data_IF_249860659226
#
_entry.id   IF_249860659226
#
_cell.length_a   1.000
_cell.length_b   1.000
_cell.length_c   1.000
_cell.angle_alpha   90.00
_cell.angle_beta   90.00
_cell.angle_gamma   90.00
#
_symmetry.space_group_name_H-M   'P 1'
#
loop_
_entity.id
_entity.type
_entity.pdbx_description
1 polymer ?
#
# COMPACT_ATOMS: atom_id res chain seq x y z
N UNK A 1 13.37 34.07 47.70
CA UNK A 1 12.91 33.19 46.20
C UNK A 1 13.70 31.74 46.04
N UNK A 2 12.66 30.62 45.93
CA UNK A 2 13.44 29.58 45.54
C UNK A 2 12.60 29.01 43.79
N UNK A 3 13.72 28.71 43.33
CA UNK A 3 13.38 28.54 41.95
C UNK A 3 13.22 26.70 42.11
N UNK A 4 12.30 26.59 41.71
CA UNK A 4 11.93 25.31 41.17
C UNK A 4 11.80 24.30 39.74
N UNK A 5 12.87 23.78 39.96
CA UNK A 5 13.38 23.49 38.52
C UNK A 5 12.28 21.67 38.29
N UNK A 6 11.59 22.12 37.74
CA UNK A 6 10.76 20.77 37.17
C UNK A 6 11.63 20.02 36.31
N UNK A 7 12.35 18.34 36.62
CA UNK A 7 12.68 17.56 35.97
C UNK A 7 11.68 16.93 35.12
N UNK A 8 11.39 17.22 33.72
CA UNK A 8 11.11 16.58 32.59
C UNK A 8 11.83 14.78 32.49
N UNK A 9 10.53 13.45 32.40
CA UNK A 9 11.43 12.57 32.65
C UNK A 9 11.65 12.10 31.04
N UNK A 10 13.30 11.55 30.25
CA UNK A 10 13.60 11.14 29.61
C UNK A 10 13.02 9.95 29.40
N UNK A 11 12.08 9.70 27.73
CA UNK A 11 11.97 8.31 27.62
C UNK A 11 13.51 7.61 26.77
N UNK A 12 13.68 7.00 27.78
CA UNK A 12 14.93 6.20 26.84
C UNK A 12 13.83 5.10 25.92
N UNK A 13 13.81 5.77 25.13
CA UNK A 13 13.71 4.60 23.59
C UNK A 13 14.91 3.76 23.77
N UNK A 14 14.49 2.20 23.83
CA UNK A 14 15.66 1.24 23.73
C UNK A 14 15.43 0.82 22.17
N UNK A 15 16.74 1.25 21.16
CA UNK A 15 17.37 0.65 19.95
C UNK A 15 17.68 -0.76 20.05
N UNK A 16 16.71 -1.48 20.22
CA UNK A 16 17.05 -3.17 19.80
C UNK A 16 17.65 -3.50 18.56
N UNK A 17 19.23 -3.59 18.66
CA UNK A 17 19.30 -4.62 17.00
C UNK A 17 18.46 -5.37 16.47
N UNK A 18 18.55 -4.94 14.96
CA UNK A 18 18.29 -6.36 13.86
C UNK A 18 18.98 -7.05 13.77
N UNK A 19 19.43 -8.23 14.54
CA UNK A 19 19.80 -9.22 14.31
C UNK A 19 19.22 -10.42 13.32
N UNK A 20 19.59 -10.46 12.12
CA UNK A 20 19.78 -11.59 10.91
C UNK A 20 19.72 -12.73 11.96
N UNK A 21 18.42 -13.77 12.19
CA UNK A 21 18.23 -14.76 12.37
C UNK A 21 17.76 -15.83 11.42
N UNK A 22 18.94 -15.88 10.77
CA UNK A 22 18.36 -17.57 9.89
C UNK A 22 18.04 -18.76 10.67
N UNK A 23 16.59 -19.06 10.85
CA UNK A 23 15.54 -19.79 10.66
C UNK A 23 15.50 -20.70 9.74
N UNK A 24 16.48 -22.19 9.42
CA UNK A 24 16.31 -23.33 9.25
C UNK A 24 14.66 -23.84 9.62
N UNK A 25 13.55 -23.83 9.52
CA UNK A 25 12.50 -24.46 9.89
C UNK A 25 12.06 -25.53 8.67
N UNK A 26 12.49 -26.63 9.43
CA UNK A 26 12.11 -27.96 8.71
C UNK A 26 10.31 -28.00 8.72
N UNK A 27 9.71 -27.96 7.38
CA UNK A 27 7.75 -27.90 7.28
C UNK A 27 7.64 -29.42 7.71
N UNK A 28 7.03 -29.64 8.63
CA UNK A 28 6.29 -30.99 8.71
C UNK A 28 4.50 -30.55 8.57
N UNK A 29 4.96 -31.66 7.64
CA UNK A 29 3.34 -32.12 6.28
C UNK A 29 2.39 -32.68 7.21
N UNK A 30 1.10 -31.86 8.20
CA UNK A 30 0.41 -32.32 8.53
C UNK A 30 -0.58 -32.41 7.32
N UNK A 31 -1.36 -34.00 6.53
CA UNK A 31 -1.87 -33.62 5.93
C UNK A 31 -3.53 -33.76 6.05
N UNK A 32 -3.95 -32.47 4.80
CA UNK A 32 -5.35 -32.28 4.88
C UNK A 32 -6.24 -33.17 4.10
N UNK A 33 -7.09 -33.60 4.41
CA UNK A 33 -8.16 -34.15 3.70
C UNK A 33 -8.56 -33.42 2.33
N UNK A 34 -8.79 -34.22 1.32
CA UNK A 34 -9.35 -33.29 -0.07
C UNK A 34 -10.76 -33.23 0.26
N UNK A 35 -11.36 -31.66 0.32
CA UNK A 35 -12.07 -31.08 -0.36
C UNK A 35 -12.72 -31.03 -1.61
N UNK A 36 -13.63 -31.47 -2.08
CA UNK A 36 -13.53 -31.16 -3.54
C UNK A 36 -14.38 -30.21 -3.55
N UNK A 37 -12.58 -29.03 -4.09
CA UNK A 37 -13.25 -27.62 -4.23
C UNK A 37 -13.66 -27.21 -5.74
N UNK A 38 -14.67 -26.37 -5.80
CA UNK A 38 -15.21 -25.59 -7.04
C UNK A 38 -13.85 -25.11 -7.81
N UNK A 39 -14.07 -25.08 -9.23
CA UNK A 39 -12.76 -24.64 -9.79
C UNK A 39 -12.61 -23.08 -9.68
N UNK A 40 -11.11 -23.02 -8.98
CA UNK A 40 -10.55 -21.72 -8.24
C UNK A 40 -10.54 -20.91 -9.47
N UNK A 41 -10.46 -19.56 -9.34
CA UNK A 41 -9.82 -18.75 -9.97
C UNK A 41 -8.86 -18.81 -10.56
N UNK A 42 -8.49 -18.50 -11.85
CA UNK A 42 -6.99 -18.79 -12.32
C UNK A 42 -6.34 -17.53 -12.29
N UNK A 43 -4.73 -17.09 -11.95
CA UNK A 43 -4.40 -15.87 -12.22
C UNK A 43 -4.05 -15.97 -13.91
N UNK A 44 -3.98 -14.63 -13.83
CA UNK A 44 -3.39 -14.20 -15.47
C UNK A 44 -2.67 -15.32 -16.02
N UNK A 45 -1.74 -15.77 -15.69
CA UNK A 45 -0.87 -16.72 -16.01
C UNK A 45 -1.37 -17.80 -16.15
N UNK A 46 -2.29 -18.23 -16.00
CA UNK A 46 -3.12 -19.55 -16.13
C UNK A 46 -2.94 -20.36 -14.81
N UNK A 47 -2.34 -19.63 -14.26
CA UNK A 47 -2.04 -21.08 -13.07
C UNK A 47 -3.24 -21.18 -12.26
N UNK A 48 -3.56 -22.47 -11.64
CA UNK A 48 -4.48 -22.85 -10.47
C UNK A 48 -4.03 -21.49 -8.97
N UNK A 49 -5.13 -20.58 -7.95
CA UNK A 49 -4.60 -20.13 -6.82
C UNK A 49 -5.18 -21.38 -5.78
N UNK A 50 -3.49 -21.35 -5.00
CA UNK A 50 -3.79 -22.01 -3.84
C UNK A 50 -5.47 -21.30 -2.74
N UNK A 51 -5.79 -22.83 -2.49
CA UNK A 51 -7.56 -22.78 -1.56
C UNK A 51 -6.98 -21.10 -0.52
N UNK A 52 -8.24 -20.35 -0.56
CA UNK A 52 -8.40 -18.97 0.28
C UNK A 52 -9.13 -20.01 1.58
N UNK A 53 -8.71 -18.98 2.25
CA UNK A 53 -9.68 -19.15 3.95
C UNK A 53 -11.03 -18.46 3.38
N UNK A 54 -12.16 -19.11 4.10
CA UNK A 54 -13.15 -19.09 3.58
C UNK A 54 -14.04 -17.43 3.65
N UNK A 55 -12.85 -16.72 4.64
CA UNK A 55 -13.17 -15.50 5.09
C UNK A 55 -12.71 -14.53 3.53
N UNK A 56 -11.92 -14.81 2.77
CA UNK A 56 -11.18 -14.22 1.69
C UNK A 56 -12.55 -14.33 0.13
N UNK A 57 -12.85 -15.11 0.57
CA UNK A 57 -13.88 -15.29 -0.72
C UNK A 57 -15.23 -14.27 -1.01
N UNK A 58 -14.99 -13.83 -2.03
CA UNK A 58 -16.23 -12.69 -2.42
C UNK A 58 -17.32 -13.67 -2.53
N UNK A 59 -18.50 -12.67 -2.12
CA UNK A 59 -19.88 -13.30 -2.25
C UNK A 59 -19.99 -12.83 -3.75
N UNK A 60 -21.00 -14.10 -4.41
CA UNK A 60 -21.41 -13.85 -5.78
C UNK A 60 -21.59 -12.32 -6.41
N UNK A 61 -22.16 -11.81 -5.65
CA UNK A 61 -22.64 -10.35 -5.62
C UNK A 61 -22.31 -9.51 -4.56
N UNK A 62 -21.26 -8.90 -5.54
CA UNK A 62 -20.98 -7.73 -4.81
C UNK A 62 -21.59 -6.54 -4.96
N UNK A 63 -21.80 -5.85 -3.26
CA UNK A 63 -22.55 -4.26 -3.10
C UNK A 63 -21.58 -3.27 -4.03
N UNK A 64 -22.64 -2.81 -4.76
CA UNK A 64 -22.19 -1.43 -5.91
C UNK A 64 -22.05 0.03 -4.88
N UNK A 65 -21.64 -0.16 -3.72
CA UNK A 65 -21.49 1.07 -2.39
C UNK A 65 -20.30 1.28 -1.95
N UNK A 66 -19.03 1.85 -2.75
CA UNK A 66 -18.05 1.79 -2.70
C UNK A 66 -17.48 2.09 -1.07
N UNK A 67 -17.07 1.37 -0.65
CA UNK A 67 -16.89 1.08 1.10
C UNK A 67 -17.85 0.63 1.77
N UNK A 68 -18.79 -0.10 1.25
CA UNK A 68 -19.58 -1.09 2.30
C UNK A 68 -19.08 -2.33 2.54
N UNK A 69 -19.00 -2.83 3.86
CA UNK A 69 -18.62 -3.75 4.52
C UNK A 69 -19.39 -4.82 3.68
N UNK A 70 -18.94 -5.81 3.53
CA UNK A 70 -19.77 -7.06 2.86
C UNK A 70 -19.76 -8.28 4.58
N UNK A 71 -18.49 -8.44 4.78
CA UNK A 71 -17.91 -8.92 6.16
C UNK A 71 -17.25 -8.39 7.13
N UNK A 72 -16.99 -8.82 8.32
CA UNK A 72 -16.17 -8.28 9.36
C UNK A 72 -15.75 -9.69 10.29
N UNK A 73 -15.06 -9.78 10.69
CA UNK A 73 -14.39 -10.68 11.85
C UNK A 73 -13.30 -10.08 12.67
N UNK A 74 -13.22 -10.91 13.84
CA UNK A 74 -12.22 -10.10 14.80
C UNK A 74 -10.62 -10.73 13.85
N UNK A 75 -9.76 -9.46 13.89
CA UNK A 75 -8.54 -9.92 13.36
C UNK A 75 -7.20 -10.80 14.70
N UNK A 76 -6.86 -11.75 14.26
CA UNK A 76 -5.65 -12.13 15.29
C UNK A 76 -4.66 -11.35 14.99
N UNK A 77 -3.97 -10.53 16.42
CA UNK A 77 -2.89 -9.80 16.36
C UNK A 77 -1.60 -10.91 16.66
N UNK A 78 -1.40 -11.57 16.05
CA UNK A 78 0.23 -12.68 16.33
C UNK A 78 1.09 -12.05 17.28
N UNK A 79 1.65 -10.80 16.95
CA UNK A 79 2.63 -9.96 17.54
C UNK A 79 2.34 -9.97 18.89
N UNK A 80 1.25 -10.78 19.45
CA UNK A 80 1.01 -10.02 20.93
C UNK A 80 0.48 -11.88 21.43
N UNK A 81 1.69 -12.29 21.51
CA UNK A 81 1.39 -14.02 22.52
C UNK A 81 1.18 -14.05 23.49
N UNK A 82 1.04 -12.80 24.20
CA UNK A 82 0.05 -12.45 25.67
C UNK A 82 -1.23 -11.74 25.46
N UNK A 83 -1.54 -11.69 23.91
CA UNK A 83 -3.02 -11.00 24.11
C UNK A 83 -3.09 -9.36 24.95
N UNK A 84 -2.03 -8.77 24.93
CA UNK A 84 -1.65 -7.02 25.57
C UNK A 84 -2.07 -5.92 24.66
N UNK A 85 -1.77 -6.31 23.52
CA UNK A 85 -2.66 -5.84 22.40
C UNK A 85 -3.98 -5.51 22.62
N UNK A 86 -4.51 -6.53 22.62
CA UNK A 86 -6.22 -7.06 22.45
C UNK A 86 -6.92 -6.43 23.79
N UNK A 87 -5.99 -6.01 24.71
CA UNK A 87 -6.63 -4.93 26.07
C UNK A 87 -6.88 -3.57 25.68
N UNK A 88 -5.82 -3.12 25.01
CA UNK A 88 -5.54 -1.99 24.08
C UNK A 88 -6.05 -1.36 23.16
N UNK A 89 -6.26 -2.29 21.81
CA UNK A 89 -6.98 -2.22 20.62
C UNK A 89 -7.95 -3.14 20.05
N UNK A 90 -8.96 -2.62 19.41
CA UNK A 90 -9.78 -3.70 18.71
C UNK A 90 -9.30 -3.57 17.20
N UNK A 91 -9.14 -4.76 16.86
CA UNK A 91 -8.71 -4.87 15.52
C UNK A 91 -9.63 -5.86 14.42
N UNK A 92 -10.21 -5.57 13.60
CA UNK A 92 -11.34 -5.77 12.76
C UNK A 92 -10.60 -6.54 11.26
N UNK A 93 -11.17 -7.33 10.78
CA UNK A 93 -10.74 -8.08 9.58
C UNK A 93 -11.98 -7.49 8.70
N UNK A 94 -12.28 -6.77 7.87
CA UNK A 94 -13.23 -6.45 6.93
C UNK A 94 -12.85 -6.99 5.39
N UNK A 95 -14.17 -7.50 4.94
CA UNK A 95 -13.89 -7.12 3.48
C UNK A 95 -15.15 -6.29 2.99
N UNK A 96 -14.58 -5.58 2.30
CA UNK A 96 -15.37 -4.31 1.78
C UNK A 96 -15.66 -4.19 0.20
N UNK A 97 -17.01 -3.47 -0.39
CA UNK A 97 -17.10 -2.75 -2.06
C UNK A 97 -16.10 -1.39 -2.28
N UNK A 98 -15.34 -2.03 -3.38
CA UNK A 98 -14.50 -1.15 -3.91
C UNK A 98 -15.24 -1.26 -5.10
N UNK A 99 -14.01 -0.15 -6.32
CA UNK A 99 -14.03 -0.40 -8.11
C UNK A 99 -13.03 -0.29 -8.54
N UNK A 100 -13.31 -1.31 -9.66
CA UNK A 100 -11.66 -1.56 -10.39
C UNK A 100 -11.46 -0.66 -11.49
N UNK A 101 -10.81 -0.77 -12.34
CA UNK A 101 -10.77 0.32 -12.69
C UNK A 101 -11.44 0.78 -14.00
N UNK A 102 -12.49 -0.01 -14.16
CA UNK A 102 -13.56 0.50 -15.01
C UNK A 102 -14.84 0.59 -14.30
N UNK A 103 -15.01 0.54 -12.94
CA UNK A 103 -16.04 1.27 -12.63
C UNK A 103 -16.57 0.31 -11.62
N UNK A 104 -16.70 -0.79 -11.96
CA UNK A 104 -17.18 -2.33 -11.56
C UNK A 104 -16.69 -2.70 -10.25
N UNK A 105 -17.98 -3.07 -9.76
CA UNK A 105 -17.62 -3.32 -8.40
C UNK A 105 -16.46 -4.76 -7.89
N UNK A 106 -15.97 -4.40 -6.50
CA UNK A 106 -15.06 -5.74 -6.38
C UNK A 106 -15.27 -5.78 -5.20
N UNK A 107 -15.05 -6.70 -4.18
CA UNK A 107 -14.67 -7.24 -3.00
C UNK A 107 -13.43 -6.87 -2.72
N UNK A 108 -12.98 -6.29 -2.07
CA UNK A 108 -11.24 -5.89 -1.22
C UNK A 108 -11.73 -6.08 0.12
N UNK A 109 -10.14 -6.99 0.65
CA UNK A 109 -10.10 -7.16 1.91
C UNK A 109 -9.13 -6.02 2.68
N UNK A 110 -9.04 -6.10 4.11
CA UNK A 110 -7.89 -5.24 5.18
C UNK A 110 -8.38 -5.38 6.48
N UNK A 111 -7.72 -4.38 7.24
CA UNK A 111 -7.86 -4.38 8.77
C UNK A 111 -8.38 -3.38 9.63
N UNK A 112 -8.93 -3.28 10.25
CA UNK A 112 -9.30 -1.66 10.79
C UNK A 112 -9.09 -1.88 12.58
N UNK A 113 -8.39 -0.74 12.79
CA UNK A 113 -7.47 -1.16 14.33
C UNK A 113 -7.84 -0.03 14.97
N UNK A 114 -8.72 0.27 16.19
CA UNK A 114 -9.24 1.03 16.85
C UNK A 114 -8.57 1.19 18.60
N UNK A 115 -7.83 1.72 18.65
CA UNK A 115 -7.74 2.14 19.99
C UNK A 115 -8.70 2.10 21.01
N UNK A 116 -8.74 1.14 22.23
CA UNK A 116 -9.91 1.13 23.28
C UNK A 116 -9.92 2.52 24.13
N UNK A 117 -8.60 2.94 24.56
CA UNK A 117 -8.36 4.29 24.88
C UNK A 117 -9.25 5.64 24.44
N UNK A 118 -9.73 6.12 25.04
CA UNK A 118 -10.28 7.51 24.81
C UNK A 118 -9.56 7.95 24.03
N UNK A 119 -10.21 8.55 23.02
CA UNK A 119 -9.20 9.95 22.19
C UNK A 119 -9.48 11.14 23.06
N UNK A 120 -8.32 11.51 23.02
CA UNK A 120 -7.80 13.15 24.10
C UNK A 120 -7.38 14.25 22.93
N UNK A 121 -7.25 14.26 21.53
CA UNK A 121 -7.16 15.36 20.62
C UNK A 121 -8.38 16.15 20.01
N UNK A 122 -8.32 16.99 19.87
CA UNK A 122 -9.65 17.91 19.19
C UNK A 122 -10.46 17.18 18.16
N UNK A 123 -11.84 17.64 18.51
CA UNK A 123 -12.78 17.20 17.69
C UNK A 123 -12.93 15.10 18.28
N UNK A 124 -13.40 14.70 16.99
CA UNK A 124 -13.20 13.45 16.52
C UNK A 124 -12.09 12.42 16.13
N UNK A 125 -12.05 11.17 17.11
CA UNK A 125 -10.53 10.40 16.21
C UNK A 125 -10.99 10.48 15.24
N UNK A 126 -9.76 11.04 14.41
CA UNK A 126 -9.30 10.48 13.53
C UNK A 126 -9.12 9.20 12.74
N UNK A 127 -8.92 8.60 11.40
CA UNK A 127 -9.12 8.00 10.86
C UNK A 127 -7.94 7.57 9.96
N UNK A 128 -7.42 7.10 9.76
CA UNK A 128 -5.43 7.26 9.02
C UNK A 128 -5.89 6.02 8.36
N UNK A 129 -6.65 6.16 6.77
CA UNK A 129 -6.31 5.45 5.51
C UNK A 129 -4.60 4.50 5.70
N UNK A 130 -4.38 3.81 5.77
CA UNK A 130 -3.22 3.55 5.79
C UNK A 130 -2.92 2.31 4.59
N UNK A 131 -2.55 3.02 3.51
CA UNK A 131 -1.92 2.32 1.97
C UNK A 131 -0.33 1.27 2.19
N UNK A 132 -1.01 0.06 2.39
CA UNK A 132 0.36 -0.53 2.22
C UNK A 132 1.51 -0.91 1.38
N UNK A 133 2.66 -0.98 1.54
CA UNK A 133 4.03 -0.80 0.69
C UNK A 133 3.24 -2.40 0.15
N UNK A 134 4.80 -2.89 -1.02
CA UNK A 134 5.13 -3.66 -1.16
C UNK A 134 4.84 -5.26 -0.70
N UNK A 135 4.26 -5.97 -0.49
CA UNK A 135 3.51 -7.21 0.22
C UNK A 135 4.08 -8.09 -1.08
N UNK A 136 3.69 -8.61 -2.05
CA UNK A 136 3.65 -9.23 -3.13
C UNK A 136 2.69 -9.51 -3.93
N UNK A 137 2.49 -10.73 -4.45
CA UNK A 137 1.47 -11.09 -5.24
C UNK A 137 0.72 -12.18 -5.16
N UNK A 138 1.12 -12.88 -4.32
CA UNK A 138 -0.03 -13.82 -3.80
C UNK A 138 -0.29 -14.10 -2.69
N UNK A 139 -1.88 -14.33 -2.27
CA UNK A 139 -2.73 -14.45 -2.10
C UNK A 139 -2.59 -14.08 -0.25
N UNK A 140 -1.60 -14.77 -0.04
CA UNK A 140 -0.84 -14.98 1.73
C UNK A 140 0.10 -13.84 1.69
N UNK A 141 -0.10 -13.01 0.85
CA UNK A 141 1.15 -11.96 0.98
C UNK A 141 -0.19 -10.68 1.66
N UNK A 142 -1.47 -10.48 2.01
CA UNK A 142 -2.18 -9.95 1.99
C UNK A 142 -1.85 -9.47 3.60
N UNK A 143 -1.57 -7.91 3.51
CA UNK A 143 -1.40 -7.21 4.80
C UNK A 143 -2.63 -7.98 6.15
N UNK A 144 -3.88 -7.68 5.41
CA UNK A 144 -4.89 -8.83 6.23
C UNK A 144 -4.57 -9.76 6.97
N UNK A 145 -3.78 -10.94 6.28
CA UNK A 145 -3.63 -12.53 6.68
C UNK A 145 -2.21 -12.38 7.27
N UNK A 146 -1.13 -11.86 6.93
CA UNK A 146 0.43 -11.70 7.46
C UNK A 146 0.19 -10.99 8.73
N UNK A 147 -0.59 -9.92 9.11
CA UNK A 147 -0.84 -9.95 10.69
C UNK A 147 -1.37 -10.44 11.36
N UNK A 148 -1.78 -11.79 10.88
CA UNK A 148 -2.85 -12.68 11.79
C UNK A 148 -1.61 -13.48 11.92
N UNK A 149 -0.47 -13.42 10.83
CA UNK A 149 0.44 -14.76 11.03
C UNK A 149 2.17 -14.16 11.61
N UNK A 150 1.72 -12.88 11.97
CA UNK A 150 2.64 -11.60 12.65
C UNK A 150 4.29 -11.70 11.65
N UNK A 151 3.92 -11.67 10.37
CA UNK A 151 4.96 -11.39 9.72
C UNK A 151 4.34 -9.98 8.58
N UNK A 152 3.64 -8.99 9.06
CA UNK A 152 3.24 -8.18 8.28
C UNK A 152 4.05 -7.13 8.95
N UNK A 153 5.38 -6.53 7.71
CA UNK A 153 6.73 -5.89 8.37
C UNK A 153 6.32 -4.11 8.26
N UNK A 154 4.93 -3.67 7.60
CA UNK A 154 4.87 -2.04 8.31
C UNK A 154 4.07 -2.34 9.70
N UNK A 155 3.70 -3.74 10.20
CA UNK A 155 2.79 -3.11 11.51
C UNK A 155 3.74 -2.24 12.11
N UNK A 156 5.25 -2.26 12.48
CA UNK A 156 5.43 -1.28 13.02
C UNK A 156 5.44 0.53 12.89
N UNK A 157 5.21 1.01 11.66
CA UNK A 157 4.47 2.22 11.23
C UNK A 157 3.38 2.17 11.61
N UNK A 158 2.44 1.23 11.55
CA UNK A 158 1.12 1.19 11.43
C UNK A 158 1.13 1.22 13.43
N UNK A 159 1.50 0.75 14.00
CA UNK A 159 1.74 0.90 16.05
C UNK A 159 2.25 2.44 16.20
N UNK A 160 2.98 3.42 15.35
CA UNK A 160 3.45 4.06 15.96
C UNK A 160 2.20 5.39 15.58
N UNK A 161 1.06 5.38 14.71
CA UNK A 161 0.44 5.93 14.69
C UNK A 161 -1.57 5.70 15.29
N UNK A 162 -1.37 3.89 15.74
CA UNK A 162 -2.24 3.62 16.72
C UNK A 162 -2.01 4.41 18.25
N UNK A 163 -0.71 4.20 18.53
CA UNK A 163 -0.29 5.03 19.76
C UNK A 163 -0.33 6.38 19.91
N UNK A 164 -0.30 6.93 18.70
CA UNK A 164 -0.55 7.98 18.56
C UNK A 164 -2.23 8.18 19.20
N UNK A 165 -3.18 7.31 18.75
CA UNK A 165 -4.78 6.87 19.30
C UNK A 165 -5.33 7.63 18.32
N UNK A 166 -5.18 7.07 17.10
CA UNK A 166 -5.31 7.50 15.77
C UNK A 166 -6.16 5.92 15.54
N UNK A 167 -7.61 6.11 14.52
CA UNK A 167 -7.78 4.74 14.33
C UNK A 167 -7.14 4.53 12.69
N UNK A 168 -6.61 3.34 12.82
CA UNK A 168 -5.97 2.90 11.55
C UNK A 168 -6.79 1.77 10.95
N UNK A 169 -6.93 2.32 9.13
CA UNK A 169 -7.45 0.98 8.14
C UNK A 169 -6.70 0.94 7.35
N UNK A 170 -5.87 -0.48 7.47
CA UNK A 170 -5.27 -1.08 6.19
C UNK A 170 -5.85 -1.67 5.18
N UNK A 171 -6.24 -1.37 3.70
CA UNK A 171 -6.44 -2.16 2.73
C UNK A 171 -5.37 -3.14 2.32
N UNK A 172 -5.98 -3.81 1.74
CA UNK A 172 -4.89 -5.49 0.32
C UNK A 172 -4.72 -5.16 -0.30
N UNK A 173 -6.05 -3.85 -1.38
CA UNK A 173 -5.93 -3.98 -2.19
C UNK A 173 -6.62 -4.98 -3.03
N UNK A 174 -7.05 -4.50 -4.30
CA UNK A 174 -7.30 -5.45 -5.02
C UNK A 174 -6.75 -6.48 -5.70
N UNK A 175 -7.14 -8.00 -5.29
CA UNK A 175 -6.52 -9.10 -5.87
C UNK A 175 -5.18 -10.10 -5.18
N UNK A 176 -4.92 -8.93 -3.60
CA UNK A 176 -3.91 -9.06 -2.70
C UNK A 176 -5.15 -10.02 -2.06
N UNK A 177 -4.88 -11.33 -2.17
CA UNK A 177 -5.68 -12.32 -0.56
C UNK A 177 -7.25 -12.27 -1.29
N UNK A 178 -8.02 -11.42 -2.23
CA UNK A 178 -8.92 -12.46 -2.84
C UNK A 178 -9.07 -12.78 -4.40
N UNK A 179 -10.03 -13.06 -5.00
CA UNK A 179 -10.03 -13.57 -6.28
C UNK A 179 -9.33 -12.96 -7.27
N UNK A 180 -8.21 -13.24 -8.14
CA UNK A 180 -7.22 -12.81 -8.87
C UNK A 180 -6.33 -12.16 -8.78
N UNK A 181 -5.45 -11.93 -10.22
CA UNK A 181 -4.59 -11.13 -9.65
C UNK A 181 -4.33 -10.17 -9.06
N UNK A 182 -3.42 -9.83 -8.07
CA UNK A 182 -3.61 -8.23 -7.37
C UNK A 182 -2.66 -7.20 -8.18
N UNK A 183 -4.01 -6.01 -8.80
CA UNK A 183 -4.04 -5.28 -9.89
C UNK A 183 -2.68 -4.14 -9.24
N UNK A 184 -1.18 -4.42 -8.86
CA UNK A 184 -0.03 -3.60 -8.56
C UNK A 184 -0.22 -2.64 -9.48
N UNK A 185 0.42 -1.75 -8.89
CA UNK A 185 0.81 -0.54 -10.09
C UNK A 185 -0.59 -0.11 -10.34
N UNK A 186 -1.34 -0.25 -10.37
CA UNK A 186 -2.84 0.24 -10.81
C UNK A 186 -3.48 1.25 -10.43
N UNK A 187 -2.38 3.06 -10.66
CA UNK A 187 -3.22 4.01 -9.82
C UNK A 187 -4.74 4.14 -9.13
N UNK A 188 -5.52 3.94 -10.17
CA UNK A 188 -6.77 3.78 -10.33
C UNK A 188 -7.63 2.80 -9.15
N UNK A 189 -7.54 1.58 -9.23
CA UNK A 189 -7.85 1.00 -8.67
C UNK A 189 -7.15 1.02 -6.72
N UNK A 190 -6.04 1.40 -6.67
CA UNK A 190 -5.29 0.93 -5.54
C UNK A 190 -5.65 2.51 -4.58
N UNK A 191 -5.39 3.90 -5.45
CA UNK A 191 -6.62 4.89 -5.07
C UNK A 191 -7.76 4.99 -4.35
N UNK A 192 -8.54 4.21 -4.94
CA UNK A 192 -10.24 3.90 -4.58
C UNK A 192 -9.97 2.97 -3.48
N UNK A 193 -9.27 1.63 -3.42
CA UNK A 193 -9.02 0.89 -2.20
C UNK A 193 -8.81 1.64 -1.03
N UNK A 194 -7.82 2.55 -1.33
CA UNK A 194 -7.98 3.27 -0.10
C UNK A 194 -8.41 4.20 0.26
N UNK A 195 -9.12 5.34 -0.69
CA UNK A 195 -10.39 5.72 0.06
C UNK A 195 -11.58 4.82 0.39
N UNK A 196 -11.99 4.06 -0.39
CA UNK A 196 -13.22 2.74 0.59
C UNK A 196 -12.97 2.53 1.02
N UNK A 197 -11.75 2.19 1.85
CA UNK A 197 -10.98 1.55 3.08
C UNK A 197 -11.44 2.40 4.18
N UNK A 198 -11.35 3.78 3.97
CA UNK A 198 -11.55 4.74 5.36
C UNK A 198 -13.42 4.93 5.47
N UNK A 199 -13.80 4.98 3.92
CA UNK A 199 -15.05 4.67 4.22
C UNK A 199 -16.14 3.29 5.07
N UNK A 200 -15.11 2.34 4.84
CA UNK A 200 -15.18 0.91 5.69
C UNK A 200 -14.74 1.61 6.83
N UNK A 201 -13.93 1.76 7.62
CA UNK A 201 -13.43 2.30 8.64
C UNK A 201 -14.69 3.26 9.33
N UNK A 202 -15.34 4.04 8.52
CA UNK A 202 -16.58 5.11 9.53
C UNK A 202 -17.34 4.55 9.38
N UNK A 203 -18.21 3.21 8.56
CA UNK A 203 -18.73 2.73 8.58
C UNK A 203 -18.80 1.14 10.04
N UNK A 204 -18.04 1.00 10.31
CA UNK A 204 -18.11 0.09 11.49
C UNK A 204 -18.74 0.20 12.28
N UNK A 205 -19.40 -0.85 13.09
CA UNK A 205 -20.56 -0.41 13.97
C UNK A 205 -19.54 -0.48 15.50
N UNK A 206 -20.38 0.68 16.33
CA UNK A 206 -19.22 0.14 17.62
C UNK A 206 -18.73 1.37 17.69
N UNK A 207 -17.98 1.68 16.82
CA UNK A 207 -16.21 2.15 16.74
C UNK A 207 -16.73 4.04 16.84
N UNK A 208 -17.71 4.19 16.61
CA UNK A 208 -17.83 5.53 17.04
C UNK A 208 -17.14 6.55 15.59
N UNK A 209 -17.00 6.32 14.72
CA UNK A 209 -15.61 6.53 13.38
C UNK A 209 -16.64 7.51 12.30
N UNK A 210 -18.03 7.66 12.57
CA UNK A 210 -18.60 8.10 11.57
C UNK A 210 -18.41 9.63 11.18
N UNK A 211 -18.47 10.13 12.15
CA UNK A 211 -18.02 11.84 11.47
C UNK A 211 -16.41 12.34 11.47
N UNK A 212 -15.62 11.05 11.50
CA UNK A 212 -14.14 10.97 11.54
C UNK A 212 -13.66 11.85 10.58
N UNK A 213 -12.59 13.07 10.53
CA UNK A 213 -11.87 13.17 9.67
C UNK A 213 -10.50 12.48 9.60
N UNK A 214 -10.36 11.90 7.97
CA UNK A 214 -9.48 11.42 7.31
C UNK A 214 -8.19 11.89 6.94
N UNK A 215 -7.10 11.02 7.38
CA UNK A 215 -5.77 11.08 6.84
C UNK A 215 -5.19 10.11 5.98
N UNK A 216 -4.68 10.23 4.94
CA UNK A 216 -4.03 8.84 4.18
C UNK A 216 -2.49 9.00 4.24
N UNK A 217 -1.84 7.97 4.32
CA UNK A 217 -0.16 7.88 4.37
C UNK A 217 -0.17 6.65 3.93
N UNK A 218 1.38 6.09 3.04
CA UNK A 218 1.65 5.19 2.41
C UNK A 218 3.11 5.24 1.89
N UNK A 219 4.00 4.25 1.73
CA UNK A 219 4.90 4.54 1.13
C UNK A 219 5.39 3.05 0.14
N UNK A 220 6.75 3.74 -0.70
CA UNK A 220 6.58 2.94 -2.06
C UNK A 220 5.80 2.47 -2.97
N UNK A 221 4.76 1.15 -3.04
CA UNK A 221 3.56 0.93 -3.28
C UNK A 221 2.23 1.60 -2.67
N UNK A 222 2.58 1.73 -1.54
CA UNK A 222 1.43 2.79 -0.93
C UNK A 222 1.56 4.45 -0.97
N UNK A 223 2.54 4.74 -1.10
CA UNK A 223 3.33 6.17 -1.39
C UNK A 223 2.42 6.32 -2.95
N UNK A 224 2.72 5.40 -3.64
CA UNK A 224 1.91 5.65 -5.03
C UNK A 224 0.27 5.27 -5.11
N UNK A 225 -0.59 4.45 -4.19
CA UNK A 225 -1.58 4.60 -3.34
C UNK A 225 -2.27 5.82 -2.96
N UNK A 226 -1.62 6.62 -1.82
CA UNK A 226 -1.83 7.59 -1.40
C UNK A 226 -1.80 8.77 -2.12
N UNK A 227 -1.29 8.40 -3.06
CA UNK A 227 -0.94 9.69 -3.73
C UNK A 227 -1.97 10.03 -5.21
N UNK A 228 -2.23 8.66 -5.34
CA UNK A 228 -3.48 8.65 -6.46
C UNK A 228 -4.43 8.83 -5.60
N UNK A 229 -4.89 8.43 -4.14
CA UNK A 229 -6.04 8.76 -3.04
C UNK A 229 -5.86 10.11 -3.45
N UNK A 230 -4.97 11.07 -3.16
CA UNK A 230 -5.05 12.44 -2.98
C UNK A 230 -5.51 13.05 -4.10
N UNK A 231 -5.29 12.64 -5.88
CA UNK A 231 -5.54 12.86 -6.84
C UNK A 231 -7.20 12.62 -6.77
N UNK A 232 -7.88 11.70 -6.47
CA UNK A 232 -9.42 11.13 -6.84
C UNK A 232 -9.74 11.50 -5.56
N UNK A 233 -9.85 12.59 -4.55
CA UNK A 233 -10.51 12.51 -3.57
C UNK A 233 -11.48 13.74 -3.98
N UNK A 234 -11.60 14.41 -4.92
CA UNK A 234 -12.59 15.24 -5.14
C UNK A 234 -13.49 14.71 -6.04
N UNK A 235 -12.94 13.85 -6.94
CA UNK A 235 -13.78 13.03 -8.23
C UNK A 235 -14.75 12.08 -7.41
N UNK A 236 -13.70 10.93 -7.22
CA UNK A 236 -14.53 9.80 -6.41
C UNK A 236 -14.76 9.43 -5.20
N UNK A 237 -14.10 10.22 -4.00
CA UNK A 237 -14.63 10.83 -2.71
C UNK A 237 -14.94 11.78 -1.79
N UNK A 238 -15.50 12.44 -2.86
CA UNK A 238 -16.05 14.14 -1.36
C UNK A 238 -16.53 14.36 -0.97
N UNK A 239 -17.30 13.04 -0.21
CA UNK A 239 -18.15 12.47 1.21
C UNK A 239 -17.10 12.89 1.84
N UNK A 240 -15.86 11.95 1.93
CA UNK A 240 -14.69 11.96 3.17
C UNK A 240 -13.74 13.32 3.11
N UNK A 241 -14.06 13.69 4.61
CA UNK A 241 -13.01 15.29 5.33
C UNK A 241 -11.71 14.63 5.22
N UNK A 242 -11.12 14.59 4.44
CA UNK A 242 -9.53 14.19 4.19
C UNK A 242 -8.49 15.67 4.81
N UNK A 243 -8.09 15.78 5.59
CA UNK A 243 -7.29 16.90 5.96
C UNK A 243 -5.88 17.15 5.76
N UNK A 244 -5.53 15.42 5.00
CA UNK A 244 -3.93 15.57 4.48
C UNK A 244 -3.79 14.39 3.79
N UNK A 245 -2.51 14.46 3.24
CA UNK A 245 -1.92 12.95 2.37
C UNK A 245 -0.41 13.17 3.12
N UNK A 246 -0.32 11.75 3.11
CA UNK A 246 1.37 11.71 3.16
C UNK A 246 1.65 10.92 2.07
N UNK A 247 2.59 10.76 1.23
CA UNK A 247 3.14 9.74 0.10
C UNK A 247 4.94 9.61 0.19
N UNK A 248 5.10 8.72 0.61
CA UNK A 248 6.78 8.07 0.65
C UNK A 248 6.86 7.92 -0.84
N UNK A 249 7.82 7.78 -1.42
CA UNK A 249 8.97 7.34 -2.12
C UNK A 249 7.71 6.71 -3.22
N UNK A 250 7.09 8.19 -3.93
CA UNK A 250 6.08 7.74 -5.08
C UNK A 250 6.21 6.92 -6.18
N UNK A 251 6.04 6.03 -6.77
CA UNK A 251 6.45 5.32 -8.09
C UNK A 251 5.50 6.03 -9.15
N UNK A 252 5.86 7.48 -9.53
CA UNK A 252 4.83 8.13 -10.24
C UNK A 252 4.80 8.33 -11.56
N UNK A 253 6.18 7.74 -12.07
CA UNK A 253 6.29 7.27 -13.08
C UNK A 253 6.90 5.84 -13.93
N UNK A 254 6.04 5.12 -13.88
CA UNK A 254 6.17 3.56 -13.76
C UNK A 254 6.87 3.43 -15.25
N UNK A 255 7.53 3.94 -15.90
CA UNK A 255 8.80 3.62 -17.34
C UNK A 255 9.65 4.08 -16.61
N UNK A 256 10.07 4.94 -16.00
CA UNK A 256 11.06 5.46 -15.46
C UNK A 256 11.86 4.86 -14.31
N UNK A 257 10.52 3.81 -13.12
CA UNK A 257 10.92 3.26 -12.30
C UNK A 257 11.42 1.71 -13.16
N UNK A 258 10.33 1.57 -14.06
CA UNK A 258 10.72 0.17 -14.83
C UNK A 258 12.44 0.11 -15.62
N UNK A 259 12.22 1.50 -15.88
CA UNK A 259 14.24 1.38 -16.64
C UNK A 259 15.17 1.12 -15.36
N UNK A 260 14.87 1.93 -14.24
CA UNK A 260 15.89 1.50 -12.82
C UNK A 260 15.91 0.37 -12.29
N UNK A 261 14.62 -0.63 -12.53
CA UNK A 261 14.71 -2.01 -11.97
C UNK A 261 15.00 -2.68 -12.78
N UNK A 262 15.24 -2.35 -14.20
CA UNK A 262 15.63 -3.82 -15.10
C UNK A 262 17.08 -3.88 -15.01
N UNK A 263 17.22 -5.25 -14.45
CA UNK A 263 18.60 -6.03 -14.26
C UNK A 263 19.45 -5.55 -13.10
N UNK A 264 18.28 -4.72 -11.83
CA UNK A 264 19.06 -4.20 -10.95
C UNK A 264 18.44 -5.12 -9.74
N UNK A 265 19.39 -5.72 -8.29
CA UNK A 265 18.66 -6.00 -7.41
C UNK A 265 17.70 -6.30 -7.25
N UNK A 266 16.17 -5.33 -7.88
CA UNK A 266 15.27 -5.37 -7.48
C UNK A 266 14.02 -5.36 -8.77
N UNK A 267 15.28 -6.29 -9.58
CA UNK A 267 14.14 -6.56 -10.53
C UNK A 267 12.54 -6.99 -10.58
N UNK A 268 12.80 -8.29 -9.57
CA UNK A 268 11.36 -8.94 -9.71
C UNK A 268 10.32 -7.96 -8.89
N UNK A 269 10.49 -6.61 -8.70
CA UNK A 269 9.36 -5.77 -8.55
C UNK A 269 8.53 -4.74 -9.85
N UNK A 270 9.88 -4.78 -11.01
CA UNK A 270 9.47 -5.10 -12.42
C UNK A 270 8.22 -6.00 -12.74
N UNK A 271 8.44 -7.50 -12.42
CA UNK A 271 8.02 -8.68 -12.86
C UNK A 271 6.66 -8.38 -11.72
N UNK A 272 5.67 -7.29 -11.16
CA UNK A 272 5.31 -7.69 -10.10
C UNK A 272 4.37 -6.10 -10.50
N UNK A 273 5.57 -5.18 -11.18
CA UNK A 273 4.19 -4.09 -12.14
C UNK A 273 3.85 -4.72 -13.55
N UNK A 274 4.10 -5.82 -14.18
CA UNK A 274 3.77 -6.22 -15.30
C UNK A 274 2.42 -7.19 -15.26
N UNK A 275 2.92 -8.30 -13.95
CA UNK A 275 1.46 -8.90 -13.37
C UNK A 275 0.61 -8.53 -13.18
N UNK A 276 0.67 -6.99 -12.33
CA UNK A 276 -0.24 -6.27 -11.99
C UNK A 276 -1.03 -5.21 -12.94
N UNK A 277 -0.32 -4.56 -13.83
CA UNK A 277 -0.92 -4.04 -14.94
C UNK A 277 -1.25 -4.52 -15.88
N UNK A 278 -0.91 -5.77 -16.56
CA UNK A 278 -1.07 -6.54 -17.26
C UNK A 278 -2.94 -7.21 -16.72
N UNK A 279 -2.90 -7.44 -15.60
CA UNK A 279 -4.34 -7.58 -14.61
C UNK A 279 -5.37 -6.86 -15.06
N UNK A 280 -4.73 -5.50 -14.26
CA UNK A 280 -5.78 -4.05 -14.23
C UNK A 280 -6.60 -3.95 -15.57
N UNK A 281 -5.42 -3.87 -16.66
CA UNK A 281 -5.96 -3.87 -18.50
C UNK A 281 -6.30 -4.99 -19.07
N UNK A 282 -6.71 -6.16 -18.66
CA UNK A 282 -7.13 -7.24 -19.46
C UNK A 282 -5.85 -7.45 -20.73
N UNK A 283 -4.43 -7.30 -20.07
CA UNK A 283 -3.77 -7.32 -21.19
C UNK A 283 -3.11 -8.88 -21.30
N UNK A 284 -3.26 -9.94 -22.61
CA UNK A 284 -2.46 -10.83 -22.86
C UNK A 284 -0.72 -10.82 -23.43
N UNK A 285 -0.49 -11.64 -21.64
CA UNK A 285 0.97 -11.38 -22.12
C UNK A 285 1.97 -12.14 -22.84
N UNK A 286 0.96 -13.32 -23.37
CA UNK A 286 1.65 -14.25 -24.25
C UNK A 286 2.61 -14.27 -25.13
N UNK A 287 1.80 -13.37 -26.14
CA UNK A 287 2.97 -12.71 -27.38
C UNK A 287 4.15 -12.29 -27.05
N UNK A 288 4.61 -11.69 -26.08
CA UNK A 288 5.20 -10.49 -25.57
C UNK A 288 6.66 -11.59 -24.68
N UNK A 289 6.36 -12.57 -24.60
CA UNK A 289 7.35 -13.56 -23.09
C UNK A 289 7.60 -14.68 -23.88
N UNK A 290 8.96 -14.70 -23.58
CA UNK A 290 9.76 -16.45 -24.23
C UNK A 290 8.91 -17.47 -22.89
N UNK A 291 8.99 -18.84 -23.09
CA UNK A 291 9.16 -19.26 -22.54
C UNK A 291 9.31 -19.14 -20.82
N UNK A 292 10.88 -18.90 -21.07
CA UNK A 292 11.65 -18.77 -19.56
C UNK A 292 10.95 -17.33 -19.29
N UNK A 293 10.30 -16.42 -19.78
CA UNK A 293 9.44 -15.32 -19.61
C UNK A 293 8.35 -15.78 -18.78
N UNK A 294 7.59 -16.38 -19.47
CA UNK A 294 6.15 -16.87 -19.03
C UNK A 294 6.68 -17.85 -17.63
N UNK A 295 7.61 -18.60 -17.76
CA UNK A 295 8.16 -19.13 -16.40
C UNK A 295 8.37 -18.34 -14.68
N UNK A 296 9.38 -17.28 -15.48
CA UNK A 296 9.33 -16.82 -14.54
C UNK A 296 8.52 -15.58 -13.78
N UNK A 297 8.09 -15.07 -15.14
CA UNK A 297 6.55 -14.21 -14.17
C UNK A 297 5.56 -15.02 -13.20
N UNK A 298 5.30 -16.63 -13.92
CA UNK A 298 4.76 -17.78 -13.07
C UNK A 298 5.01 -17.46 -11.55
N UNK A 299 6.54 -17.79 -11.59
CA UNK A 299 7.52 -18.04 -10.33
C UNK A 299 7.05 -16.57 -9.52
N UNK A 300 7.15 -15.19 -10.32
CA UNK A 300 7.22 -14.01 -9.41
C UNK A 300 5.59 -13.83 -8.82
N UNK A 301 4.86 -14.51 -9.14
CA UNK A 301 3.70 -14.51 -9.24
C UNK A 301 3.10 -15.08 -8.04
N UNK A 302 3.81 -16.08 -7.20
CA UNK A 302 3.71 -16.33 -6.21
C UNK A 302 4.67 -16.59 -5.23
N UNK A 303 5.28 -15.17 -5.27
CA UNK A 303 5.93 -14.67 -3.96
C UNK A 303 5.53 -13.51 -3.01
N UNK A 304 6.03 -13.52 -1.83
CA UNK A 304 5.97 -12.27 -0.44
C UNK A 304 6.69 -11.34 -1.29
N UNK A 305 7.15 -10.04 -0.34
CA UNK A 305 8.28 -9.07 -0.84
C UNK A 305 9.79 -10.09 -0.94
N UNK A 306 10.04 -10.28 0.12
CA UNK A 306 11.35 -10.86 0.37
C UNK A 306 11.51 -12.03 -0.50
N UNK A 307 10.92 -13.22 -0.80
CA UNK A 307 11.03 -13.85 -1.58
C UNK A 307 11.02 -13.46 -3.10
N UNK A 308 10.69 -12.41 -3.27
CA UNK A 308 10.92 -11.79 -4.71
C UNK A 308 12.74 -11.55 -5.27
N UNK A 309 13.06 -10.99 -4.39
CA UNK A 309 14.47 -10.59 -4.32
C UNK A 309 15.37 -11.88 -4.80
N UNK A 310 14.95 -13.09 -5.02
CA UNK A 310 15.42 -14.11 -5.60
C UNK A 310 15.45 -13.96 -7.34
N UNK A 311 15.07 -13.11 -7.73
CA UNK A 311 14.88 -12.48 -9.26
C UNK A 311 15.84 -10.96 -9.37
N UNK A 312 16.68 -10.61 -8.29
CA UNK A 312 17.76 -9.34 -8.43
C UNK A 312 18.76 -9.84 -9.60
N UNK A 313 18.99 -9.33 -10.38
CA UNK A 313 19.64 -8.80 -11.89
C UNK A 313 19.25 -9.58 -12.60
N UNK A 314 17.71 -10.09 -12.64
CA UNK A 314 17.25 -10.56 -13.84
C UNK A 314 17.15 -9.39 -14.96
N UNK A 315 17.38 -9.19 -16.14
CA UNK A 315 17.00 -8.77 -17.34
C UNK A 315 16.01 -8.74 -18.10
N UNK A 316 15.14 -8.25 -18.19
CA UNK A 316 14.16 -8.32 -18.97
C UNK A 316 14.13 -8.70 -20.86
N UNK A 317 15.40 -8.29 -21.55
CA UNK A 317 16.01 -8.46 -22.31
C UNK A 317 15.46 -10.26 -22.50
N UNK A 318 15.67 -10.88 -21.47
CA UNK A 318 16.21 -12.66 -21.33
C UNK A 318 14.38 -13.10 -21.34
N UNK A 319 13.45 -12.24 -20.88
CA UNK A 319 12.47 -12.92 -21.23
C UNK A 319 10.90 -12.61 -21.69
N UNK A 320 11.57 -11.50 -22.47
CA UNK A 320 11.14 -10.93 -23.87
C UNK A 320 11.25 -12.16 -24.91
N UNK A 321 9.83 -12.30 -25.74
CA UNK A 321 9.70 -13.73 -27.45
C UNK A 321 10.62 -12.86 -28.19
N UNK A 322 11.05 -11.58 -28.13
CA UNK A 322 12.16 -10.98 -29.23
C UNK A 322 13.64 -10.72 -28.50
N UNK A 323 13.29 -10.54 -27.61
CA UNK A 323 14.77 -10.66 -26.73
C UNK A 323 15.32 -8.81 -26.45
N UNK A 324 14.01 -8.28 -27.02
CA UNK A 324 13.91 -6.97 -26.58
C UNK A 324 14.28 -6.52 -25.34
N UNK A 325 14.50 -5.60 -24.67
CA UNK A 325 14.33 -4.92 -23.14
C UNK A 325 12.87 -4.50 -23.20
N UNK A 326 12.75 -4.38 -21.90
CA UNK A 326 10.86 -4.32 -21.41
C UNK A 326 10.66 -2.52 -21.83
N UNK A 327 11.68 -1.43 -21.84
CA UNK A 327 12.20 -0.66 -22.07
C UNK A 327 11.29 -0.10 -23.74
N UNK A 328 11.83 -0.98 -24.83
CA UNK A 328 11.55 -0.89 -26.11
C UNK A 328 10.14 -0.90 -26.20
N UNK A 329 9.34 -1.55 -25.33
CA UNK A 329 7.43 -1.40 -25.69
C UNK A 329 6.75 -0.37 -25.21
N UNK A 330 7.54 0.68 -24.33
CA UNK A 330 7.03 1.60 -23.78
C UNK A 330 5.86 2.66 -23.97
N UNK A 331 7.13 2.63 -25.93
CA UNK A 331 6.39 3.56 -26.60
C UNK A 331 5.44 2.49 -27.95
N UNK A 332 5.04 1.65 -27.59
CA UNK A 332 4.49 0.60 -28.56
C UNK A 332 2.86 0.68 -27.41
N UNK A 333 1.70 0.28 -28.44
CA UNK A 333 0.82 0.33 -27.85
C UNK A 333 0.21 -1.29 -27.21
N UNK A 334 -0.25 -2.03 -26.16
CA UNK A 334 -1.29 -0.88 -25.21
C UNK A 334 -0.14 -0.15 -24.23
N UNK A 335 1.40 -1.09 -24.15
CA UNK A 335 1.78 -0.44 -22.85
C UNK A 335 2.22 1.05 -22.97
N UNK A 336 2.14 1.60 -23.63
CA UNK A 336 2.08 2.75 -23.92
C UNK A 336 0.95 3.97 -23.16
N UNK A 337 -0.28 3.32 -23.44
CA UNK A 337 -1.38 4.33 -22.77
C UNK A 337 -1.23 3.81 -21.70
N UNK A 338 -0.91 2.28 -20.99
CA UNK A 338 -0.90 1.71 -19.86
C UNK A 338 -0.25 2.76 -18.82
N UNK A 339 0.84 2.98 -19.21
CA UNK A 339 2.23 4.15 -18.44
C UNK A 339 1.69 5.07 -18.20
N UNK A 340 0.49 5.56 -19.18
CA UNK A 340 0.06 6.98 -19.27
C UNK A 340 -0.62 7.36 -18.95
N UNK A 341 -2.06 6.48 -18.31
CA UNK A 341 -2.83 6.34 -17.82
C UNK A 341 -2.33 6.02 -15.75
N UNK A 342 -1.85 5.19 -15.58
CA UNK A 342 -1.25 5.05 -13.96
C UNK A 342 0.35 5.83 -13.87
N UNK A 343 0.96 7.59 -14.78
CA UNK A 343 1.29 8.04 -13.86
C UNK A 343 0.37 9.38 -13.13
N UNK A 344 1.20 9.24 -12.17
CA UNK A 344 0.68 10.34 -11.12
C UNK A 344 1.24 11.50 -11.23
N UNK A 345 0.68 12.70 -10.68
CA UNK A 345 1.11 14.00 -11.03
C UNK A 345 0.44 14.80 -12.10
N UNK A 346 -0.17 13.97 -13.25
CA UNK A 346 -1.40 14.57 -13.91
C UNK A 346 -2.57 15.75 -13.51
N UNK A 347 -3.24 15.08 -12.28
CA UNK A 347 -4.35 15.51 -11.64
C UNK A 347 -3.61 16.23 -10.42
N UNK A 348 -4.48 17.40 -10.20
CA UNK A 348 -4.59 18.18 -8.62
C UNK A 348 -5.18 17.26 -7.64
N UNK A 349 -4.46 17.45 -7.01
CA UNK A 349 -4.90 16.99 -5.31
C UNK A 349 -5.62 18.11 -4.75
N UNK A 350 -6.53 17.14 -3.75
CA UNK A 350 -7.59 18.59 -3.39
C UNK A 350 -7.04 18.74 -2.13
N UNK A 351 -6.68 17.55 -1.13
CA UNK A 351 -5.88 17.64 0.27
C UNK A 351 -4.69 18.44 0.22
N UNK A 352 -4.17 18.76 1.23
CA UNK A 352 -2.86 18.78 1.49
C UNK A 352 -2.00 18.24 1.22
N UNK A 353 -0.64 18.09 0.93
CA UNK A 353 -0.12 16.91 0.44
C UNK A 353 1.16 16.77 0.88
N UNK A 354 2.19 16.29 2.11
CA UNK A 354 3.66 16.17 2.20
C UNK A 354 4.13 14.77 1.29
N UNK A 355 5.03 15.30 0.46
CA UNK A 355 5.65 14.32 -0.57
C UNK A 355 7.44 14.11 0.26
N UNK A 356 7.84 12.67 0.75
CA UNK A 356 8.67 12.35 0.99
C UNK A 356 9.43 11.37 0.16
N UNK A 357 10.98 11.82 -0.06
CA UNK A 357 11.58 11.14 -1.10
C UNK A 357 13.20 10.65 -0.30
N UNK A 358 13.59 9.31 -0.22
CA UNK A 358 15.33 9.63 -0.02
C UNK A 358 15.97 9.95 -1.48
N UNK A 359 16.95 10.67 -1.00
CA UNK A 359 17.86 11.34 -2.17
C UNK A 359 19.23 10.16 -3.16
N UNK A 360 18.78 9.09 -2.15
CA UNK A 360 19.62 8.18 -2.78
C UNK A 360 18.81 6.70 -2.80
N UNK A 361 17.56 6.85 -3.14
CA UNK A 361 16.92 5.71 -3.26
C UNK A 361 17.13 5.19 -4.34
N UNK A 362 17.24 3.47 -4.17
CA UNK A 362 17.65 2.48 -5.31
C UNK A 362 16.85 1.71 -5.76
N UNK A 363 15.53 1.77 -5.86
CA UNK A 363 14.07 1.92 -6.36
C UNK A 363 13.69 2.79 -6.75
N UNK A 364 12.97 3.50 -6.79
CA UNK A 364 12.44 4.65 -7.35
C UNK A 364 13.15 6.11 -7.28
N UNK A 365 13.61 5.96 -8.55
CA UNK A 365 14.48 7.05 -8.80
C UNK A 365 13.84 8.73 -7.72
N UNK A 366 14.78 9.85 -7.06
CA UNK A 366 14.06 10.43 -6.63
C UNK A 366 13.73 11.69 -7.72
N UNK A 367 13.98 11.68 -8.42
CA UNK A 367 13.65 12.81 -9.52
C UNK A 367 12.13 12.35 -10.21
N UNK A 368 11.52 11.11 -9.72
CA UNK A 368 10.24 10.57 -9.86
C UNK A 368 9.33 11.21 -9.00
N UNK A 369 10.00 10.96 -7.95
CA UNK A 369 8.51 12.10 -6.88
C UNK A 369 8.71 12.91 -7.13
N UNK A 370 10.06 13.57 -7.03
CA UNK A 370 10.57 15.12 -7.13
C UNK A 370 9.43 16.08 -8.69
N UNK A 371 9.33 15.14 -9.59
CA UNK A 371 8.69 15.44 -10.76
C UNK A 371 7.62 15.92 -10.71
N UNK A 372 6.72 14.36 -9.95
CA UNK A 372 4.82 14.81 -9.43
C UNK A 372 5.06 16.09 -8.86
N UNK A 373 5.55 15.87 -7.51
CA UNK A 373 5.29 17.12 -6.54
C UNK A 373 5.51 18.55 -7.42
N UNK A 374 6.54 18.55 -8.52
CA UNK A 374 6.75 20.09 -9.21
C UNK A 374 5.14 20.02 -10.10
N UNK A 375 4.83 19.16 -10.80
CA UNK A 375 3.78 19.38 -11.81
C UNK A 375 2.31 19.21 -10.70
N UNK A 376 2.50 18.81 -9.58
CA UNK A 376 1.02 19.50 -8.52
C UNK A 376 1.51 20.48 -8.11
N UNK A 377 2.45 21.02 -8.59
CA UNK A 377 2.59 22.67 -7.79
C UNK A 377 2.20 23.52 -8.84
N UNK A 378 2.92 23.17 -9.93
CA UNK A 378 2.28 24.22 -11.36
C UNK A 378 0.80 23.94 -11.46
N UNK A 379 0.17 22.92 -11.38
CA UNK A 379 -1.45 23.07 -10.78
C UNK A 379 -2.20 23.55 -9.91
N UNK A 380 -1.08 24.22 -9.10
CA UNK A 380 -1.54 24.97 -7.49
C UNK A 380 -2.33 24.06 -6.72
N UNK A 381 -1.36 22.88 -6.37
CA UNK A 381 -2.21 22.23 -5.20
C UNK A 381 -0.86 22.28 -4.12
N UNK A 382 -1.46 22.70 -2.94
CA UNK A 382 -1.03 22.81 -1.47
C UNK A 382 0.29 21.56 -1.44
N UNK A 383 1.71 21.42 -1.79
CA UNK A 383 2.48 20.52 -1.22
C UNK A 383 3.46 21.12 -0.75
N UNK A 384 3.78 19.82 -0.22
CA UNK A 384 5.09 20.19 0.89
C UNK A 384 6.01 18.79 0.39
N UNK A 385 6.97 19.53 -0.10
CA UNK A 385 8.34 17.64 -0.70
C UNK A 385 8.98 18.28 0.52
N UNK A 386 9.73 17.05 0.49
CA UNK A 386 10.75 16.83 1.43
C UNK A 386 11.73 15.61 0.90
N UNK A 387 12.74 15.87 0.81
CA UNK A 387 13.98 15.41 0.65
C UNK A 387 14.66 14.64 1.84
N UNK A 388 14.58 13.10 1.77
CA UNK A 388 15.55 12.48 3.08
C UNK A 388 16.61 12.44 2.71
N UNK A 389 17.92 12.36 3.43
CA UNK A 389 18.64 12.11 3.65
C UNK A 389 18.92 10.46 4.04
N UNK A 390 18.66 9.67 3.26
CA UNK A 390 18.92 8.05 3.58
C UNK A 390 19.41 8.04 2.30
N UNK A 391 20.41 6.64 2.60
CA UNK A 391 21.13 5.59 1.86
C UNK A 391 20.48 4.89 0.33
N UNK A 392 19.11 4.91 0.77
CA UNK A 392 18.18 3.61 -0.11
C UNK A 392 16.95 3.73 -0.08
N UNK A 393 15.76 2.77 -0.42
CA UNK A 393 14.96 2.94 -0.59
C UNK A 393 14.03 2.97 1.12
N UNK A 394 14.47 1.77 1.48
CA UNK A 394 14.11 1.34 2.59
C UNK A 394 14.76 2.32 3.81
N UNK A 395 15.39 3.13 4.09
CA UNK A 395 15.73 4.07 4.48
C UNK A 395 15.32 5.18 4.16
N UNK A 396 13.81 5.16 3.59
CA UNK A 396 13.76 6.38 3.87
C UNK A 396 12.30 6.13 4.07
N UNK A 397 11.55 5.21 4.30
CA UNK A 397 10.21 4.38 5.26
C UNK A 397 10.12 5.07 6.96
N UNK A 398 11.21 4.61 7.58
CA UNK A 398 11.27 5.84 9.06
C UNK A 398 11.06 6.86 9.30
N UNK A 399 12.25 7.43 8.18
CA UNK A 399 11.70 9.20 8.17
C UNK A 399 10.61 9.59 7.85
N UNK A 400 9.79 8.79 6.88
CA UNK A 400 8.46 9.15 6.25
C UNK A 400 6.92 8.62 7.43
N UNK A 401 7.08 7.83 8.31
CA UNK A 401 6.77 7.26 9.25
C UNK A 401 6.54 8.60 10.25
N UNK A 402 7.69 8.85 10.80
CA UNK A 402 8.20 10.10 11.61
C UNK A 402 7.67 11.64 11.16
N UNK A 403 7.62 11.26 9.63
CA UNK A 403 6.73 12.99 9.41
C UNK A 403 5.56 12.60 9.13
N UNK A 404 4.75 11.86 8.78
CA UNK A 404 3.57 11.23 8.70
C UNK A 404 3.13 11.60 10.58
N UNK A 405 3.41 11.14 11.68
CA UNK A 405 2.72 11.53 12.81
C UNK A 405 3.09 13.08 13.00
N UNK A 406 4.03 14.01 12.92
CA UNK A 406 3.91 14.89 12.84
C UNK A 406 2.79 16.15 12.31
N UNK A 407 3.11 15.42 10.68
CA UNK A 407 1.87 15.95 10.00
C UNK A 407 0.37 16.06 10.36
N UNK A 408 0.00 15.08 10.69
CA UNK A 408 -1.68 14.22 10.90
C UNK A 408 -1.15 15.53 12.56
N UNK A 409 -0.70 14.60 13.38
CA UNK A 409 -0.64 15.92 14.44
C UNK A 409 -1.26 17.13 13.72
N UNK A 410 -0.51 18.18 13.48
CA UNK A 410 -0.43 19.07 13.08
C UNK A 410 -1.84 19.46 12.38
N UNK A 411 -2.28 18.69 10.58
CA UNK A 411 -3.82 18.99 10.03
C UNK A 411 -4.91 18.62 11.32
N UNK A 412 -5.38 17.65 11.87
CA UNK A 412 -5.95 17.42 12.78
C UNK A 412 -5.92 18.70 13.97
N UNK A 413 -5.03 19.36 14.55
CA UNK A 413 -5.18 20.20 15.23
C UNK A 413 -5.17 21.94 14.64
N UNK A 414 -6.24 21.29 13.06
CA UNK A 414 -6.48 22.68 12.35
C UNK A 414 -4.83 23.53 11.99
N UNK A 415 -3.99 23.15 12.43
CA UNK A 415 -2.71 23.84 11.41
C UNK A 415 -2.49 23.76 9.95
N UNK A 416 -2.38 24.94 9.15
CA UNK A 416 -2.14 24.95 7.95
C UNK A 416 -1.30 24.26 7.41
N UNK A 417 -0.67 23.59 6.38
CA UNK A 417 0.48 23.59 6.05
C UNK A 417 0.71 24.49 5.25
N UNK A 418 2.41 24.70 5.64
CA UNK A 418 3.09 25.37 4.31
C UNK A 418 3.65 24.64 3.05
N UNK A 419 3.05 24.97 2.10
CA UNK A 419 3.74 24.70 0.95
C UNK A 419 5.36 25.32 0.99
N UNK A 420 6.06 24.60 -0.12
CA UNK A 420 7.07 24.97 -0.77
C UNK A 420 7.38 24.62 -2.01
N UNK A 421 6.69 24.91 -2.89
CA UNK A 421 6.52 24.75 -4.38
C UNK A 421 7.44 25.39 -4.90
N UNK A 422 7.51 27.23 -4.28
CA UNK A 422 8.73 28.02 -4.62
C UNK A 422 10.17 27.28 -4.91
N UNK A 423 10.67 25.82 -3.62
CA UNK A 423 11.80 25.46 -4.12
C UNK A 423 11.73 24.20 -5.19
N UNK A 424 10.47 23.70 -5.91
CA UNK A 424 10.77 22.90 -6.80
C UNK A 424 10.54 23.35 -8.12
N UNK A 425 9.85 24.62 -7.76
CA UNK A 425 10.18 25.68 -9.68
C UNK A 425 11.58 25.44 -10.03
#
# INVERSE_FOLDING_TARGET
>A
MRHSTRTLPALAAGLAALGLVAVSGAAAHAGVADVEGTAGAQSILGQPEAPRPAFYEPPADIPGTPGQIIRSADAPLLLDPLKLSASTVSATRVMYSSTDRLGRPIAVTGTIFVPKTAWTGPGKRPVISYAAGTQGMADRCAPSRQMGEGFEYEGVFAAGLIAAGYALAMTDYQGLGTDGSHTYMNREVQGRAVLDMARAAKSIPGAGLADSPVGITGYSQGGGAAAAAAELTSTYAPDLDVKGVVAGAVPADLGAVGANLDGSLFAGFLGYALIGLAAGYDIDMTPYLSEAGTTTLKGIENTCVLEVTKYGGTKSSTLTADGRPLTAYFDEEPFKSVLADNKIGNRKPAPPVLVTHALADDVIPYSVGRAMATSWCEKGANVRFRPILAPTHIGGALPTSTDALLFFKARFSGIPQTSNCWALA
#
